data_IF_738765872280
#
_entry.id   IF_738765872280
#
_cell.length_a   1.000
_cell.length_b   1.000
_cell.length_c   1.000
_cell.angle_alpha   90.00
_cell.angle_beta   90.00
_cell.angle_gamma   90.00
#
_symmetry.space_group_name_H-M   'P 1'
#
loop_
_entity.id
_entity.type
_entity.pdbx_description
1 polymer ?
#
# COMPACT_ATOMS: atom_id res chain seq x y z
N UNK A 1 -8.58 -14.98 5.28
CA UNK A 1 -10.19 -15.13 4.85
C UNK A 1 -11.14 -15.72 4.94
N UNK A 2 -12.28 -15.36 5.07
CA UNK A 2 -13.72 -15.71 5.74
C UNK A 2 -14.90 -15.79 4.39
N UNK A 3 -15.61 -16.94 4.78
CA UNK A 3 -16.89 -15.70 3.95
C UNK A 3 -18.36 -15.46 4.52
N UNK A 4 -18.87 -14.74 4.41
CA UNK A 4 -20.08 -13.78 4.80
C UNK A 4 -21.39 -15.38 4.52
N UNK A 5 -22.44 -14.95 5.06
CA UNK A 5 -23.58 -16.12 5.29
C UNK A 5 -24.22 -15.87 4.14
N UNK A 6 -24.02 -14.78 2.99
CA UNK A 6 -24.15 -14.64 2.21
C UNK A 6 -23.40 -15.00 0.71
N UNK A 7 -22.45 -16.19 1.26
CA UNK A 7 -21.58 -16.43 0.56
C UNK A 7 -20.05 -15.29 0.21
N UNK A 8 -20.49 -14.17 0.28
CA UNK A 8 -19.34 -13.15 0.04
C UNK A 8 -17.56 -13.51 0.06
N UNK A 9 -17.02 -13.34 -0.09
CA UNK A 9 -15.84 -13.02 0.40
C UNK A 9 -15.15 -12.39 1.12
N UNK A 10 -14.68 -12.29 2.31
CA UNK A 10 -14.26 -11.68 2.89
C UNK A 10 -12.61 -11.62 3.26
N UNK A 11 -11.84 -10.60 3.19
CA UNK A 11 -10.50 -10.53 3.57
C UNK A 11 -10.15 -9.52 4.84
N UNK A 12 -10.11 -10.67 6.11
CA UNK A 12 -9.45 -9.56 7.23
C UNK A 12 -8.28 -9.10 7.33
N UNK A 13 -7.68 -8.30 8.16
CA UNK A 13 -6.28 -7.74 8.17
C UNK A 13 -6.06 -7.76 9.88
N UNK A 14 -5.66 -7.90 10.62
CA UNK A 14 -5.94 -7.37 12.20
C UNK A 14 -4.13 -6.90 12.67
N UNK A 15 -4.54 -5.35 13.53
CA UNK A 15 -3.82 -4.43 13.52
C UNK A 15 -3.52 -4.69 15.21
N UNK A 16 -2.60 -4.75 15.71
CA UNK A 16 -1.95 -4.88 17.08
C UNK A 16 -2.40 -3.19 17.99
N UNK A 17 -2.64 -2.55 17.01
CA UNK A 17 -2.50 -0.82 17.22
C UNK A 17 -3.75 -0.01 17.59
N UNK A 18 -3.87 0.79 17.69
CA UNK A 18 -5.40 1.42 18.32
C UNK A 18 -5.59 2.28 16.54
N UNK A 19 -6.98 1.89 16.34
CA UNK A 19 -7.42 2.26 15.05
C UNK A 19 -7.25 3.75 15.35
N UNK A 20 -6.55 4.52 13.80
CA UNK A 20 -6.25 5.89 13.40
C UNK A 20 -8.04 6.52 13.18
N UNK A 21 -8.39 7.88 13.14
CA UNK A 21 -9.37 8.15 12.44
C UNK A 21 -9.56 7.81 10.91
N UNK A 22 -10.56 7.22 10.74
CA UNK A 22 -11.02 6.77 9.56
C UNK A 22 -10.41 6.98 8.32
N UNK A 23 -10.55 8.61 7.64
CA UNK A 23 -9.71 9.39 6.80
C UNK A 23 -8.37 8.99 6.69
N UNK A 24 -7.47 8.15 7.79
CA UNK A 24 -6.25 7.69 8.18
C UNK A 24 -5.59 6.21 8.10
N UNK A 25 -6.67 5.02 7.69
CA UNK A 25 -6.95 4.32 7.40
C UNK A 25 -6.72 3.98 6.12
N UNK A 26 -7.14 4.96 5.05
CA UNK A 26 -7.07 4.83 3.60
C UNK A 26 -6.11 4.11 3.38
N UNK A 27 -4.19 4.42 3.48
CA UNK A 27 -3.27 3.60 2.92
C UNK A 27 -3.24 2.05 3.91
N UNK A 28 -3.61 1.59 4.68
CA UNK A 28 -3.72 0.47 5.05
C UNK A 28 -4.36 -0.20 3.70
N UNK A 29 -5.60 0.41 3.10
CA UNK A 29 -6.80 -0.42 2.34
C UNK A 29 -5.65 -0.51 1.39
N UNK A 30 -5.34 0.22 0.32
CA UNK A 30 -4.24 -0.29 -0.79
C UNK A 30 -3.80 -1.50 -0.37
N UNK A 31 -3.08 -2.06 0.56
CA UNK A 31 -2.32 -3.20 0.66
C UNK A 31 -3.56 -4.47 0.57
N UNK A 32 -4.49 -3.97 1.51
CA UNK A 32 -6.01 -4.63 0.84
C UNK A 32 -6.30 -5.03 -0.52
N UNK A 33 -6.57 -3.88 -0.82
CA UNK A 33 -7.15 -4.24 -2.34
C UNK A 33 -6.09 -4.82 -3.32
N UNK A 34 -5.08 -5.03 -2.72
CA UNK A 34 -3.75 -5.96 -3.72
C UNK A 34 -3.93 -7.59 -3.58
N UNK A 35 -4.18 -7.27 -2.13
CA UNK A 35 -4.84 -9.39 -1.63
C UNK A 35 -6.03 -9.52 -2.18
N UNK A 36 -7.02 -8.74 -2.64
CA UNK A 36 -8.22 -8.70 -3.31
C UNK A 36 -7.97 -8.93 -4.91
N UNK A 37 -7.33 -8.71 -5.24
CA UNK A 37 -6.81 -8.41 -6.71
C UNK A 37 -6.33 -9.97 -6.82
N UNK A 38 -5.23 -10.62 -5.87
CA UNK A 38 -4.76 -11.64 -5.77
C UNK A 38 -5.40 -12.70 -5.83
N UNK A 39 -6.44 -12.38 -4.47
CA UNK A 39 -7.66 -13.95 -4.35
C UNK A 39 -8.39 -13.39 -6.15
N UNK A 40 -9.21 -12.69 -6.75
CA UNK A 40 -9.77 -12.77 -8.02
C UNK A 40 -8.82 -13.59 -8.89
N UNK A 41 -7.48 -12.82 -8.45
CA UNK A 41 -6.61 -13.76 -9.79
C UNK A 41 -6.61 -14.94 -9.35
N UNK A 42 -6.66 -15.91 -8.35
CA UNK A 42 -6.22 -17.13 -8.20
C UNK A 42 -7.98 -18.05 -8.17
N UNK A 43 -8.86 -17.50 -7.09
CA UNK A 43 -10.07 -18.07 -7.36
C UNK A 43 -11.00 -17.85 -8.27
N UNK A 44 -10.91 -16.71 -9.25
CA UNK A 44 -11.98 -16.30 -10.12
C UNK A 44 -13.19 -15.37 -9.68
N UNK A 45 -12.74 -15.36 -8.14
CA UNK A 45 -13.87 -14.57 -7.37
C UNK A 45 -13.69 -13.74 -7.13
N UNK A 46 -14.48 -12.31 -6.84
CA UNK A 46 -14.07 -10.60 -6.37
C UNK A 46 -14.73 -11.01 -5.19
N UNK A 47 -13.41 -10.17 -3.54
CA UNK A 47 -14.09 -10.49 -2.64
C UNK A 47 -14.97 -9.23 -2.71
N UNK A 48 -16.12 -9.35 -1.40
CA UNK A 48 -17.31 -8.52 -1.21
C UNK A 48 -16.65 -7.21 -0.54
N UNK A 49 -15.67 -7.72 0.39
CA UNK A 49 -15.16 -6.62 1.51
C UNK A 49 -13.92 -6.98 2.05
N UNK A 50 -12.92 -5.89 2.05
CA UNK A 50 -11.93 -6.44 2.67
C UNK A 50 -12.08 -5.29 4.15
N UNK A 51 -12.12 -6.00 5.64
CA UNK A 51 -11.32 -5.20 6.75
C UNK A 51 -10.48 -4.88 7.15
N UNK A 52 -10.31 -3.80 8.63
CA UNK A 52 -9.16 -3.96 9.00
C UNK A 52 -9.80 -4.04 10.41
N UNK A 53 -9.45 -4.65 11.65
CA UNK A 53 -9.86 -4.92 12.65
C UNK A 53 -8.43 -4.67 13.16
N UNK A 54 -8.92 -3.54 14.55
CA UNK A 54 -7.93 -3.15 15.13
C UNK A 54 -8.07 -3.85 16.87
N UNK A 55 -7.06 -4.38 17.22
CA UNK A 55 -7.42 -5.26 18.58
C UNK A 55 -7.31 -4.49 20.23
N UNK A 56 -6.76 -3.14 19.98
CA UNK A 56 -6.75 -2.88 21.04
C UNK A 56 -7.61 -1.58 20.70
N UNK A 57 -8.78 -1.34 21.50
CA UNK A 57 -9.74 -0.76 21.31
C UNK A 57 -10.73 -0.98 20.48
N UNK A 58 -11.53 -2.48 20.46
CA UNK A 58 -12.04 -3.02 19.24
C UNK A 58 -12.66 -2.27 17.69
N UNK A 59 -12.50 -1.89 17.43
CA UNK A 59 -12.73 -1.18 16.04
C UNK A 59 -12.74 -1.74 14.69
N UNK A 60 -13.80 -1.94 13.72
CA UNK A 60 -13.29 -2.49 12.31
C UNK A 60 -13.77 -1.96 11.13
N UNK A 61 -13.02 -1.02 10.20
CA UNK A 61 -13.66 -0.64 9.40
C UNK A 61 -13.61 -1.56 8.15
N UNK A 62 -14.79 -1.35 7.90
CA UNK A 62 -15.13 -2.23 6.39
C UNK A 62 -15.19 -1.41 5.12
N UNK A 63 -14.68 -2.08 3.86
CA UNK A 63 -15.06 -1.25 2.52
C UNK A 63 -15.55 -2.54 1.90
N UNK A 64 -16.09 -2.08 1.33
CA UNK A 64 -17.00 -3.06 0.03
C UNK A 64 -15.77 -3.03 -1.15
N UNK A 65 -15.80 -3.95 -2.07
CA UNK A 65 -15.30 -4.12 -3.16
C UNK A 65 -15.86 -4.62 -3.91
N UNK A 66 -15.23 -4.11 -5.15
CA UNK A 66 -15.93 -4.31 -7.01
C UNK A 66 -14.98 -4.56 -7.61
N UNK A 67 -15.17 -5.28 -9.02
CA UNK A 67 -14.33 -5.52 -9.86
C UNK A 67 -13.72 -3.82 -10.64
N UNK A 68 -14.52 -2.95 -10.51
CA UNK A 68 -14.19 -1.77 -11.20
C UNK A 68 -12.79 -1.13 -10.18
N UNK A 69 -12.75 -1.15 -9.17
CA UNK A 69 -11.68 -0.95 -8.19
C UNK A 69 -10.85 -1.58 -8.31
N UNK A 70 -11.09 -2.95 -8.45
CA UNK A 70 -9.87 -4.07 -8.58
C UNK A 70 -8.98 -3.36 -9.77
N UNK A 71 -9.66 -3.66 -10.99
CA UNK A 71 -9.24 -3.33 -12.30
C UNK A 71 -8.70 -1.90 -12.33
N UNK A 72 -8.85 -0.45 -11.59
CA UNK A 72 -7.95 0.35 -11.29
C UNK A 72 -6.85 0.38 -10.71
N UNK A 73 -7.02 -0.47 -9.92
CA UNK A 73 -5.80 -1.02 -8.54
C UNK A 73 -4.62 -1.89 -9.70
N UNK A 74 -5.48 -2.41 -10.81
CA UNK A 74 -4.22 -3.49 -11.51
C UNK A 74 -3.53 -2.77 -12.53
N UNK A 75 -4.62 -1.79 -12.93
CA UNK A 75 -3.53 -0.21 -14.00
C UNK A 75 -2.80 0.44 -13.33
N UNK A 76 -2.92 0.81 -12.25
CA UNK A 76 -2.22 1.39 -11.43
C UNK A 76 -0.82 0.50 -10.82
N UNK A 77 -0.97 -0.88 -10.44
CA UNK A 77 0.19 -1.49 -10.24
C UNK A 77 1.12 -1.96 -11.79
N UNK A 78 0.89 -1.89 -12.57
CA UNK A 78 1.11 -2.16 -14.14
C UNK A 78 2.13 -0.89 -14.14
N UNK A 79 1.25 0.56 -13.98
CA UNK A 79 1.81 1.31 -14.30
C UNK A 79 3.04 1.61 -13.40
N UNK A 80 2.77 1.58 -12.21
CA UNK A 80 4.38 1.84 -11.10
C UNK A 80 5.33 1.11 -11.34
N UNK A 81 5.00 -0.37 -12.08
CA UNK A 81 5.99 -1.68 -12.45
C UNK A 81 6.41 -0.79 -13.59
N UNK A 82 5.86 -0.70 -14.08
CA UNK A 82 6.59 0.06 -15.65
C UNK A 82 7.51 1.45 -15.26
N UNK A 83 7.46 1.99 -14.13
CA UNK A 83 8.38 3.23 -13.64
C UNK A 83 9.43 2.91 -13.02
N UNK A 84 8.97 1.40 -12.01
CA UNK A 84 10.38 1.00 -11.54
C UNK A 84 11.45 0.44 -12.62
N UNK A 85 10.79 -0.01 -13.30
CA UNK A 85 11.47 -1.16 -14.01
C UNK A 85 12.65 0.15 -15.01
N UNK A 86 11.84 1.25 -15.79
CA UNK A 86 12.86 2.20 -16.45
C UNK A 86 13.76 2.97 -15.47
N UNK A 87 13.56 3.47 -14.00
CA UNK A 87 14.18 3.72 -13.30
C UNK A 87 15.63 2.78 -12.70
N UNK A 88 15.15 1.25 -12.87
CA UNK A 88 16.28 0.56 -13.27
C UNK A 88 16.94 0.65 -14.24
N UNK A 89 17.17 0.45 -15.26
CA UNK A 89 17.23 0.71 -16.75
C UNK A 89 17.93 1.84 -17.11
N UNK A 90 17.61 2.96 -16.47
CA UNK A 90 18.25 4.66 -16.44
C UNK A 90 19.06 4.77 -15.27
N UNK A 91 19.53 3.47 -14.43
CA UNK A 91 19.83 3.75 -13.05
C UNK A 91 19.71 5.63 -12.42
N UNK A 92 18.61 5.53 -12.62
CA UNK A 92 17.56 6.97 -12.06
C UNK A 92 16.91 6.88 -10.56
N UNK A 93 17.08 6.74 -9.80
CA UNK A 93 16.37 7.34 -8.56
C UNK A 93 16.59 8.38 -7.86
N UNK A 94 15.78 8.97 -8.09
CA UNK A 94 15.80 10.97 -7.54
C UNK A 94 15.38 10.72 -6.05
N UNK A 95 16.11 11.56 -4.92
CA UNK A 95 15.59 11.57 -3.92
C UNK A 95 14.40 11.98 -4.22
N UNK A 96 13.55 11.76 -2.96
CA UNK A 96 12.63 12.75 -2.89
C UNK A 96 12.59 13.55 -1.35
N UNK A 97 13.03 14.76 -1.25
CA UNK A 97 12.74 15.29 -0.19
C UNK A 97 11.89 15.75 0.49
N UNK A 98 11.19 15.36 2.02
CA UNK A 98 9.86 15.43 2.25
C UNK A 98 10.13 15.81 4.03
N UNK A 99 8.82 15.57 4.62
CA UNK A 99 9.32 15.99 6.70
C UNK A 99 9.92 14.55 7.17
N UNK A 100 9.62 13.77 6.78
CA UNK A 100 10.77 12.57 7.20
C UNK A 100 12.25 12.44 7.22
N UNK A 101 12.44 13.23 6.00
CA UNK A 101 14.02 13.55 6.12
C UNK A 101 14.74 14.69 7.10
N UNK A 102 13.79 15.22 8.05
CA UNK A 102 14.15 15.56 9.59
C UNK A 102 14.85 14.40 10.23
N UNK A 103 14.25 13.33 10.09
CA UNK A 103 14.56 12.08 11.05
C UNK A 103 14.84 10.91 10.31
N UNK A 104 15.79 11.71 9.36
CA UNK A 104 16.71 10.28 8.24
C UNK A 104 17.81 10.26 8.89
N UNK A 105 18.38 8.96 9.09
CA UNK A 105 19.89 8.61 9.46
C UNK A 105 20.86 8.98 8.29
N UNK A 106 20.45 8.75 6.94
CA UNK A 106 21.30 9.23 5.80
C UNK A 106 21.29 10.70 5.63
N UNK A 107 20.78 11.62 6.03
CA UNK A 107 20.33 12.63 5.46
C UNK A 107 21.91 13.65 5.19
N UNK A 108 23.07 13.28 5.60
CA UNK A 108 24.62 14.01 5.51
C UNK A 108 25.22 13.23 4.64
N UNK A 109 24.42 11.82 4.04
CA UNK A 109 25.00 11.29 2.32
C UNK A 109 23.66 11.54 1.22
N UNK A 110 22.77 11.62 1.80
CA UNK A 110 21.57 11.90 0.89
C UNK A 110 22.04 13.38 -0.20
N UNK A 111 21.79 12.76 -1.56
CA UNK A 111 22.44 13.66 -2.94
C UNK A 111 20.70 14.59 -2.99
N UNK A 112 20.28 14.79 -1.72
CA UNK A 112 19.20 16.15 -1.82
C UNK A 112 19.92 16.86 -0.74
N UNK A 113 20.52 16.99 0.41
CA UNK A 113 21.27 17.53 1.01
C UNK A 113 22.65 17.88 1.05
N UNK A 114 23.38 17.19 -0.22
CA UNK A 114 24.93 17.27 0.35
C UNK A 114 25.48 17.61 -1.11
N UNK A 115 25.98 18.12 -1.49
CA UNK A 115 27.03 18.42 -2.98
C UNK A 115 27.75 17.09 -3.76
N UNK A 116 27.62 17.09 -4.68
CA UNK A 116 28.05 15.64 -5.17
C UNK A 116 29.57 15.55 -5.02
N UNK A 117 29.85 16.60 -5.07
CA UNK A 117 31.66 16.71 -4.56
C UNK A 117 31.94 15.98 -3.12
N UNK A 118 31.19 15.75 -2.27
CA UNK A 118 31.01 15.07 -1.12
C UNK A 118 30.95 13.50 -1.02
N UNK A 119 29.86 13.35 -2.23
CA UNK A 119 29.83 11.45 -2.28
C UNK A 119 30.66 11.20 -3.48
N UNK A 120 31.36 11.84 -3.52
CA UNK A 120 32.56 11.29 -5.00
C UNK A 120 34.31 10.56 -3.83
N UNK A 121 33.82 10.88 -2.54
CA UNK A 121 35.03 10.46 -2.04
C UNK A 121 35.19 9.07 -0.84
#
# INVERSE_FOLDING_TARGET
IDRRPDGGLVISDYKTGKAPPEAYALPAFFALKIYALLIRSRLGETPAEVRLIYLNGPTVYRFPVDDGQLDAMERQLHALWKAINRAIEQNNFPPRPGRLCDYCSFRDRCPAFVAAEVLAG
#
